data_IF_276554656065
#
_entry.id   IF_276554656065
#
_cell.length_a   1.000
_cell.length_b   1.000
_cell.length_c   1.000
_cell.angle_alpha   90.00
_cell.angle_beta   90.00
_cell.angle_gamma   90.00
#
_symmetry.space_group_name_H-M   'P 1'
#
loop_
_entity.id
_entity.type
_entity.pdbx_description
1 polymer ?
#
# COMPACT_ATOMS: atom_id res chain seq x y z
N UNK A 1 12.34 3.57 2.56
CA UNK A 1 12.61 4.01 4.34
C UNK A 1 11.14 5.15 3.87
N UNK A 2 11.17 6.29 3.82
CA UNK A 2 10.41 7.32 4.56
C UNK A 2 8.77 6.97 3.92
N UNK A 3 8.63 6.54 2.72
CA UNK A 3 7.25 6.01 2.28
C UNK A 3 6.50 5.19 3.34
N UNK A 4 7.24 4.15 3.45
CA UNK A 4 6.51 2.91 4.24
C UNK A 4 6.98 3.22 5.94
N UNK A 5 7.48 3.75 6.39
CA UNK A 5 7.83 4.47 7.90
C UNK A 5 6.51 5.29 8.33
N UNK A 6 6.70 6.49 6.88
CA UNK A 6 5.67 7.22 7.19
C UNK A 6 4.47 7.58 6.61
N UNK A 7 4.57 6.72 5.90
CA UNK A 7 3.31 6.77 5.05
C UNK A 7 2.41 6.02 4.99
N UNK A 8 2.73 4.67 5.64
CA UNK A 8 2.06 3.07 5.55
C UNK A 8 1.59 2.47 7.02
N UNK A 9 2.80 2.84 8.29
CA UNK A 9 2.55 2.44 9.43
C UNK A 9 2.61 3.42 10.51
N UNK A 10 2.44 4.49 9.69
CA UNK A 10 1.65 5.77 10.99
C UNK A 10 0.11 6.08 10.50
N UNK A 11 0.00 4.52 10.66
CA UNK A 11 -1.64 3.80 11.10
C UNK A 11 -1.92 4.18 12.57
N UNK A 12 -2.30 5.65 12.74
CA UNK A 12 -3.11 5.97 13.77
C UNK A 12 -3.24 7.34 14.35
N UNK A 13 -3.74 7.90 15.21
CA UNK A 13 -3.89 9.26 15.65
C UNK A 13 -2.59 9.62 16.30
N UNK A 14 -1.46 9.06 16.63
CA UNK A 14 -0.18 9.49 17.19
C UNK A 14 0.78 8.02 16.72
N UNK A 15 1.81 9.18 16.64
CA UNK A 15 3.26 8.36 15.69
C UNK A 15 4.21 7.57 16.39
N UNK A 16 3.05 6.68 17.02
CA UNK A 16 4.02 5.09 17.53
C UNK A 16 4.26 4.20 16.43
N UNK A 17 5.90 4.25 16.15
CA UNK A 17 6.12 3.63 15.12
C UNK A 17 6.33 2.49 15.31
N UNK A 18 6.24 1.44 14.33
CA UNK A 18 6.86 -0.28 14.59
C UNK A 18 8.34 -0.01 14.81
N UNK A 19 9.13 -1.32 14.85
CA UNK A 19 10.63 -1.66 14.54
C UNK A 19 10.98 -1.17 13.42
N UNK A 20 12.00 -0.91 13.30
CA UNK A 20 12.19 -0.52 11.34
C UNK A 20 12.45 -1.73 10.73
N UNK A 21 12.57 -2.89 11.23
CA UNK A 21 12.64 -4.23 10.49
C UNK A 21 11.10 -4.42 9.94
N UNK A 22 9.51 -3.80 10.73
CA UNK A 22 8.67 -4.28 10.54
C UNK A 22 8.43 -3.83 8.83
N UNK A 23 8.76 -2.57 8.79
CA UNK A 23 9.03 -1.75 7.32
C UNK A 23 9.85 -2.13 6.26
N UNK A 24 10.59 -2.83 6.47
CA UNK A 24 11.09 -3.85 5.70
C UNK A 24 10.34 -5.02 5.05
N UNK A 25 10.04 -5.75 6.26
CA UNK A 25 8.74 -6.59 5.97
C UNK A 25 7.64 -6.06 5.09
N UNK A 26 6.96 -4.72 5.33
CA UNK A 26 5.58 -4.08 4.48
C UNK A 26 6.28 -4.07 2.90
N UNK A 27 7.52 -3.37 3.10
CA UNK A 27 8.06 -2.77 1.66
C UNK A 27 8.69 -4.19 0.68
N UNK A 28 8.47 -4.65 1.37
CA UNK A 28 8.72 -6.59 0.44
C UNK A 28 7.78 -7.06 0.03
N UNK A 29 6.49 -7.14 0.97
CA UNK A 29 5.23 -7.16 0.65
C UNK A 29 4.81 -6.61 -0.77
N UNK A 30 4.63 -5.36 -0.17
CA UNK A 30 4.37 -4.40 -1.86
C UNK A 30 5.42 -4.36 -3.03
N UNK A 31 6.35 -4.79 -3.31
CA UNK A 31 7.56 -4.90 -4.25
C UNK A 31 6.46 -6.35 -4.89
N UNK A 32 6.90 -7.33 -3.60
CA UNK A 32 6.12 -9.10 -4.30
C UNK A 32 4.62 -8.58 -4.84
N UNK A 33 3.99 -7.70 -4.03
CA UNK A 33 2.32 -7.48 -4.99
C UNK A 33 2.26 -6.73 -6.36
N UNK A 34 3.49 -5.85 -5.93
CA UNK A 34 3.26 -5.39 -7.35
C UNK A 34 4.20 -6.20 -8.62
N UNK A 35 5.05 -6.93 -8.24
CA UNK A 35 5.46 -7.89 -9.41
C UNK A 35 4.46 -9.12 -9.68
N UNK A 36 3.71 -9.36 -8.65
CA UNK A 36 2.70 -10.57 -8.58
C UNK A 36 1.87 -9.89 -9.99
N UNK A 37 1.33 -8.86 -9.76
CA UNK A 37 0.20 -7.93 -10.43
C UNK A 37 0.87 -8.00 -11.92
N UNK A 38 2.55 -7.62 -12.17
CA UNK A 38 2.85 -7.44 -13.62
C UNK A 38 2.15 -8.99 -14.13
N UNK A 39 2.93 -10.12 -13.71
CA UNK A 39 2.80 -11.33 -13.57
C UNK A 39 1.72 -11.71 -14.09
N UNK A 40 0.64 -11.46 -13.39
CA UNK A 40 -1.00 -11.83 -14.19
C UNK A 40 -1.38 -10.96 -14.94
N UNK A 41 -0.78 -9.83 -14.69
CA UNK A 41 -0.76 -9.18 -16.26
C UNK A 41 -0.75 -9.69 -17.63
N UNK A 42 1.29 -9.86 -17.74
CA UNK A 42 1.62 -10.85 -18.56
C UNK A 42 0.91 -12.01 -18.71
N UNK A 43 0.25 -12.79 -17.94
CA UNK A 43 0.05 -14.02 -18.27
C UNK A 43 -1.90 -13.89 -18.81
N UNK A 44 -2.30 -13.24 -18.53
CA UNK A 44 -3.49 -12.33 -19.03
C UNK A 44 -3.57 -11.39 -20.40
N UNK A 45 -2.23 -11.37 -21.25
CA UNK A 45 -1.75 -10.36 -21.89
C UNK A 45 -3.34 -10.33 -22.95
N UNK A 46 -3.86 -11.31 -23.57
CA UNK A 46 -5.19 -10.76 -24.59
C UNK A 46 -6.14 -10.34 -23.76
N UNK A 47 -6.55 -10.29 -22.69
CA UNK A 47 -7.67 -9.47 -21.52
C UNK A 47 -6.88 -7.78 -21.63
N UNK A 48 -5.56 -8.10 -21.10
CA UNK A 48 -5.27 -6.94 -20.66
C UNK A 48 -5.22 -5.87 -22.28
N UNK A 49 -4.58 -6.43 -23.08
CA UNK A 49 -4.67 -5.68 -24.56
C UNK A 49 -6.07 -4.84 -25.14
N UNK A 50 -7.26 -5.70 -24.55
CA UNK A 50 -8.58 -5.00 -24.91
C UNK A 50 -9.31 -3.92 -23.93
N UNK A 51 -8.03 -4.43 -23.06
CA UNK A 51 -8.69 -3.27 -21.72
C UNK A 51 -7.50 -2.11 -21.15
N UNK A 52 -6.56 -2.24 -22.41
CA UNK A 52 -5.46 -1.27 -22.44
C UNK A 52 -5.01 0.41 -22.15
N UNK A 53 -6.65 0.60 -22.13
CA UNK A 53 -6.91 2.45 -21.98
C UNK A 53 -7.13 1.99 -20.55
N UNK A 54 -8.02 1.37 -20.11
CA UNK A 54 -8.19 0.74 -18.49
C UNK A 54 -7.19 1.26 -17.48
N UNK A 55 -5.88 0.05 -18.05
CA UNK A 55 -4.60 -0.20 -17.35
C UNK A 55 -3.93 0.92 -17.50
N UNK A 56 -3.56 2.03 -18.37
CA UNK A 56 -3.17 2.79 -18.74
C UNK A 56 -3.79 3.87 -17.38
N UNK A 57 -5.17 4.17 -17.53
CA UNK A 57 -5.45 5.25 -16.61
C UNK A 57 -5.77 4.45 -15.47
N UNK A 58 -5.31 3.27 -14.86
CA UNK A 58 -5.29 2.75 -13.63
C UNK A 58 -3.76 2.87 -13.22
N UNK A 59 -2.67 3.04 -13.79
CA UNK A 59 -1.52 3.42 -13.67
C UNK A 59 -1.52 4.65 -13.59
N UNK A 60 -1.66 5.28 -14.64
CA UNK A 60 -1.63 7.07 -14.09
C UNK A 60 -2.16 7.59 -12.97
N UNK A 61 -3.42 6.73 -12.65
CA UNK A 61 -3.92 7.46 -11.56
C UNK A 61 -2.96 6.46 -9.74
N UNK A 62 -2.50 5.55 -10.37
CA UNK A 62 -0.78 5.24 -9.05
C UNK A 62 -0.41 6.27 -9.32
N UNK A 63 0.29 6.59 -10.37
CA UNK A 63 1.59 7.80 -10.44
C UNK A 63 1.00 8.78 -10.29
N UNK A 64 -0.12 9.37 -10.28
CA UNK A 64 -0.48 10.49 -9.93
C UNK A 64 0.00 10.96 -8.55
N UNK A 65 -1.12 9.67 -8.09
CA UNK A 65 -1.02 10.42 -6.38
C UNK A 65 0.18 9.95 -5.65
N UNK A 66 0.92 9.20 -6.32
CA UNK A 66 2.39 8.97 -5.49
C UNK A 66 3.40 10.00 -5.75
N UNK A 67 3.51 10.74 -7.58
CA UNK A 67 3.65 11.86 -7.31
C UNK A 67 3.19 13.44 -6.87
N UNK A 68 1.83 13.13 -6.54
CA UNK A 68 1.60 14.29 -5.90
C UNK A 68 1.50 14.54 -3.88
N UNK A 69 1.63 13.02 -4.07
CA UNK A 69 1.81 12.89 -2.47
C UNK A 69 3.48 13.23 -2.28
N UNK A 70 4.31 12.79 -3.26
CA UNK A 70 5.79 13.46 -2.92
C UNK A 70 6.02 14.84 -3.28
N UNK A 71 5.10 15.55 -4.46
CA UNK A 71 5.58 17.28 -4.06
C UNK A 71 4.86 17.46 -3.43
N UNK A 72 3.76 17.21 -2.63
CA UNK A 72 2.90 18.06 -1.49
C UNK A 72 4.11 17.97 -0.18
N UNK A 73 4.62 16.65 -0.17
CA UNK A 73 5.26 16.34 1.52
C UNK A 73 6.68 16.34 1.43
N UNK A 74 7.59 16.51 0.29
CA UNK A 74 8.72 15.61 0.22
C UNK A 74 9.58 16.92 -0.54
N UNK A 75 9.14 18.03 -1.12
CA UNK A 75 9.39 19.31 -1.42
C UNK A 75 10.43 20.01 -0.67
N UNK A 76 11.46 20.50 -0.82
CA UNK A 76 12.48 21.22 -0.10
C UNK A 76 11.88 22.63 0.16
N UNK A 77 11.38 22.90 -0.81
CA UNK A 77 10.58 24.50 -0.62
C UNK A 77 9.05 24.47 -0.66
N UNK A 78 8.60 24.63 0.38
CA UNK A 78 7.34 25.00 0.36
C UNK A 78 6.02 23.63 0.63
N UNK A 79 6.75 22.39 1.15
CA UNK A 79 6.15 20.96 1.35
C UNK A 79 5.62 21.67 2.68
N UNK A 80 4.50 20.85 3.33
CA UNK A 80 3.46 21.09 4.53
C UNK A 80 4.98 20.54 5.76
N UNK A 81 5.11 21.21 6.74
CA UNK A 81 5.96 20.80 7.73
C UNK A 81 5.50 20.00 8.49
N UNK A 82 4.08 19.52 8.34
CA UNK A 82 3.45 18.30 9.45
C UNK A 82 3.65 17.21 9.01
N UNK A 83 4.36 16.38 9.49
CA UNK A 83 4.72 14.93 8.91
C UNK A 83 3.58 13.70 10.05
N UNK A 84 3.07 13.98 10.93
CA UNK A 84 2.68 12.98 11.79
C UNK A 84 1.21 13.14 11.71
N UNK A 85 0.46 13.12 10.59
CA UNK A 85 -1.09 12.96 10.74
C UNK A 85 -1.00 12.34 8.88
N UNK A 86 0.22 11.43 8.52
CA UNK A 86 0.48 11.26 7.30
C UNK A 86 -0.69 10.30 6.79
N UNK A 87 -0.99 8.89 7.71
CA UNK A 87 -1.37 7.66 6.92
C UNK A 87 -3.00 7.84 6.93
N UNK A 88 -4.05 8.99 7.38
CA UNK A 88 -5.44 9.48 7.08
C UNK A 88 -5.44 9.95 5.80
N UNK A 89 -4.29 10.45 5.02
CA UNK A 89 -3.94 11.23 3.99
C UNK A 89 -3.30 10.15 2.84
N UNK A 90 -2.71 8.98 3.07
CA UNK A 90 -3.30 8.00 2.07
C UNK A 90 -4.22 7.50 1.58
N UNK A 91 -5.56 7.67 2.29
CA UNK A 91 -6.62 6.35 2.10
C UNK A 91 -7.06 6.98 0.43
N UNK A 92 -6.80 8.09 0.10
CA UNK A 92 -6.95 7.98 -1.60
C UNK A 92 -5.80 7.23 -2.20
N UNK A 93 -4.92 6.78 -1.70
CA UNK A 93 -3.84 6.08 -2.05
C UNK A 93 -3.47 4.59 -2.21
N UNK A 94 -4.71 3.99 -0.98
CA UNK A 94 -5.18 3.10 -0.44
C UNK A 94 -6.05 2.87 -1.54
N UNK A 95 -7.09 3.46 -2.13
CA UNK A 95 -8.06 3.29 -3.31
C UNK A 95 -7.26 2.92 -4.45
N UNK A 96 -6.20 3.80 -5.13
CA UNK A 96 -5.28 3.68 -6.37
C UNK A 96 -4.64 2.63 -5.98
N UNK A 97 -4.50 2.15 -5.34
CA UNK A 97 -3.21 0.79 -4.91
C UNK A 97 -4.13 -0.80 -4.65
N UNK A 98 -5.07 -0.82 -4.61
CA UNK A 98 -6.24 -1.87 -4.22
C UNK A 98 -5.99 -2.78 -5.19
N UNK A 99 -6.41 -1.96 -6.84
CA UNK A 99 -6.11 -2.53 -8.05
C UNK A 99 -4.67 -3.39 -8.47
N UNK A 100 -3.27 -3.12 -7.45
CA UNK A 100 -2.37 -3.89 -7.24
C UNK A 100 -2.64 -4.90 -6.75
N UNK A 101 -2.97 -5.28 -5.37
CA UNK A 101 -3.06 -5.87 -4.36
C UNK A 101 -4.23 -7.15 -4.90
N UNK A 102 -5.06 -6.63 -5.56
CA UNK A 102 -6.30 -7.73 -5.94
C UNK A 102 -5.68 -8.13 -7.61
N UNK A 103 -5.28 -7.66 -8.34
CA UNK A 103 -4.40 -8.46 -9.58
C UNK A 103 -2.80 -9.24 -8.67
N UNK A 104 -2.52 -8.64 -8.20
CA UNK A 104 -1.65 -9.93 -7.23
C UNK A 104 -2.05 -11.24 -7.06
N UNK A 105 -3.26 -11.24 -6.51
CA UNK A 105 -3.97 -12.47 -6.36
C UNK A 105 -4.36 -13.49 -7.58
N UNK A 106 -4.20 -12.76 -8.88
CA UNK A 106 -4.83 -13.12 -10.18
C UNK A 106 -3.41 -14.09 -10.48
N UNK A 107 -2.26 -13.76 -9.98
CA UNK A 107 -1.10 -14.84 -10.24
C UNK A 107 -0.88 -16.09 -9.96
N UNK A 108 -2.21 -16.39 -8.88
CA UNK A 108 -1.88 -18.08 -8.36
C UNK A 108 -3.03 -18.43 -9.03
N UNK A 109 -3.66 -17.83 -10.06
CA UNK A 109 -4.32 -18.73 -10.86
C UNK A 109 -6.16 -18.61 -10.46
N UNK A 110 -7.13 -18.82 -11.02
CA UNK A 110 -8.30 -18.47 -10.73
C UNK A 110 -8.98 -19.30 -9.06
N UNK A 111 -8.48 -20.60 -9.03
CA UNK A 111 -8.57 -21.09 -7.87
C UNK A 111 -7.86 -20.46 -6.63
N UNK A 112 -6.94 -20.05 -6.56
CA UNK A 112 -6.08 -19.32 -5.21
C UNK A 112 -6.36 -18.00 -5.26
N UNK A 113 -7.48 -17.49 -6.06
CA UNK A 113 -7.45 -15.82 -5.98
C UNK A 113 -8.22 -15.50 -4.58
N UNK A 114 -9.33 -15.84 -4.51
CA UNK A 114 -10.02 -15.67 -3.15
C UNK A 114 -9.21 -16.08 -2.01
N UNK A 115 -8.92 -17.33 -1.45
CA UNK A 115 -7.98 -17.30 -0.42
C UNK A 115 -6.81 -16.47 -0.28
N UNK A 116 -6.12 -16.08 -1.02
CA UNK A 116 -4.94 -14.84 -1.67
C UNK A 116 -5.39 -13.95 -1.11
N UNK A 117 -6.54 -13.56 -1.99
CA UNK A 117 -7.24 -12.14 -1.48
C UNK A 117 -7.73 -12.11 0.32
N UNK A 118 -8.56 -12.91 0.74
CA UNK A 118 -8.71 -13.53 2.11
C UNK A 118 -7.40 -13.43 3.20
N UNK A 119 -6.45 -14.21 2.66
CA UNK A 119 -4.94 -13.93 3.76
C UNK A 119 -4.25 -12.86 3.44
N UNK A 120 -4.24 -11.69 2.50
CA UNK A 120 -3.86 -10.42 2.93
C UNK A 120 -4.89 -9.32 3.48
N UNK A 121 -6.39 -9.67 3.40
CA UNK A 121 -7.04 -8.63 4.41
C UNK A 121 -6.72 -9.43 6.08
N UNK A 122 -6.66 -10.65 6.19
CA UNK A 122 -6.43 -11.28 7.61
C UNK A 122 -5.56 -10.04 7.84
N UNK A 123 -4.01 -10.54 7.17
CA UNK A 123 -2.84 -9.56 7.45
C UNK A 123 -3.34 -8.04 7.78
N UNK A 124 -3.50 -7.75 6.99
CA UNK A 124 -4.06 -5.72 6.96
C UNK A 124 -4.90 -6.13 8.37
N UNK A 125 -5.74 -7.04 8.85
CA UNK A 125 -6.57 -6.39 9.94
C UNK A 125 -6.03 -7.09 11.35
N UNK A 126 -4.64 -7.99 11.23
CA UNK A 126 -3.49 -8.47 11.90
C UNK A 126 -2.74 -7.16 12.91
N UNK A 127 -1.88 -6.58 11.21
CA UNK A 127 -1.24 -5.06 11.35
C UNK A 127 -2.02 -4.59 12.09
N UNK A 128 -3.08 -3.95 11.51
CA UNK A 128 -4.23 -3.02 12.42
C UNK A 128 -4.36 -3.51 13.80
N UNK A 129 -4.75 -4.35 14.43
CA UNK A 129 -4.76 -5.09 16.13
C UNK A 129 -3.36 -4.49 16.35
N UNK A 130 -2.21 -5.31 15.32
CA UNK A 130 -0.72 -5.06 16.19
C UNK A 130 -0.62 -3.36 16.25
N UNK A 131 -0.98 -2.51 15.38
CA UNK A 131 -0.97 -1.02 15.60
C UNK A 131 -1.33 -0.57 16.75
N UNK A 132 -2.76 -0.95 16.86
CA UNK A 132 -3.71 -1.17 18.00
C UNK A 132 -3.24 -0.84 19.53
N UNK A 133 -2.32 -2.27 19.72
CA UNK A 133 -2.04 -3.09 20.90
C UNK A 133 -1.07 -1.89 21.35
N UNK A 134 0.49 -2.22 20.39
CA UNK A 134 1.55 -0.65 20.24
C UNK A 134 1.26 0.20 20.72
N UNK A 135 0.09 1.45 20.17
CA UNK A 135 -0.79 2.47 21.27
C UNK A 135 -0.65 2.24 22.29
N UNK A 136 -1.55 1.03 22.72
CA UNK A 136 -2.28 1.38 24.34
C UNK A 136 -1.11 0.88 25.31
N UNK A 137 0.18 0.11 24.55
CA UNK A 137 1.21 -0.43 25.33
C UNK A 137 2.04 0.92 25.67
N UNK A 138 2.18 2.00 24.17
CA UNK A 138 3.23 3.06 24.05
C UNK A 138 2.40 3.95 25.22
N UNK A 139 0.70 4.08 25.72
CA UNK A 139 0.31 5.09 26.56
C UNK A 139 -0.27 4.55 28.14
N UNK A 140 0.04 3.30 28.67
CA UNK A 140 -0.51 3.06 29.85
C UNK A 140 0.36 1.58 30.53
N UNK A 141 1.35 1.43 29.46
CA UNK A 141 2.51 0.46 29.97
C UNK A 141 3.83 1.05 30.13
#
# INVERSE_FOLDING_TARGET
DIYVERGWAAFGWYALMFPTWVYGVIASAMIGAGLLCAVAVWRHRPAARSRSIELVVLVLVVVGVVAGVAAAFYTPVGGRAGVAEQGRYAFTALAALAPIAVGACYAFGRRLVVPMAMTLVVAMMGLSFASQLMALAGFYL
#
